data_IF_308685083158
#
_entry.id   IF_308685083158
#
_cell.length_a   1.000
_cell.length_b   1.000
_cell.length_c   1.000
_cell.angle_alpha   90.00
_cell.angle_beta   90.00
_cell.angle_gamma   90.00
#
_symmetry.space_group_name_H-M   'P 1'
#
loop_
_entity.id
_entity.type
_entity.pdbx_description
1 polymer ?
#
# COMPACT_ATOMS: atom_id res chain seq x y z
N UNK A 1 -2.74 -19.10 -2.20
CA UNK A 1 -2.98 -17.86 -1.41
C UNK A 1 -4.09 -16.40 -1.97
N UNK A 2 -4.95 -16.13 -1.28
CA UNK A 2 -5.91 -15.38 -1.88
C UNK A 2 -5.39 -14.08 -1.53
N UNK A 3 -5.42 -12.78 -2.08
CA UNK A 3 -5.26 -11.82 -2.31
C UNK A 3 -5.57 -10.47 -2.75
N UNK A 4 -6.14 -9.40 -2.41
CA UNK A 4 -6.30 -8.23 -3.31
C UNK A 4 -5.25 -7.53 -2.91
N UNK A 5 -5.16 -6.64 -4.37
CA UNK A 5 -4.31 -5.64 -4.49
C UNK A 5 -4.69 -3.99 -4.78
N UNK A 6 -4.59 -3.14 -4.24
CA UNK A 6 -5.16 -2.04 -4.26
C UNK A 6 -3.87 -0.74 -4.30
N UNK A 7 -4.10 0.34 -4.69
CA UNK A 7 -2.88 1.34 -4.83
C UNK A 7 -3.48 2.87 -5.35
N UNK A 8 -3.67 3.83 -5.33
CA UNK A 8 -3.90 5.18 -5.07
C UNK A 8 -5.50 5.57 -4.84
N UNK A 9 -5.63 5.26 -3.56
CA UNK A 9 -6.80 5.10 -3.06
C UNK A 9 -7.37 6.66 -2.78
N UNK A 10 -6.03 7.44 -2.19
CA UNK A 10 -6.29 8.97 -2.19
C UNK A 10 -7.25 9.58 -1.25
N UNK A 11 -7.24 8.48 -0.26
CA UNK A 11 -8.08 8.90 1.17
C UNK A 11 -8.06 10.43 1.42
N UNK A 12 -8.88 11.22 1.50
CA UNK A 12 -9.14 12.94 1.96
C UNK A 12 -8.62 13.99 1.00
N UNK A 13 -8.26 13.33 -0.35
CA UNK A 13 -8.19 14.01 -1.88
C UNK A 13 -8.55 15.13 -1.75
N UNK A 14 -8.54 16.20 -1.75
CA UNK A 14 -9.42 17.77 -2.12
C UNK A 14 -9.99 17.44 -3.55
N UNK A 15 -10.74 16.74 -3.66
CA UNK A 15 -12.06 16.67 -5.23
C UNK A 15 -11.99 18.09 -5.64
N UNK A 16 -10.58 18.55 -5.99
CA UNK A 16 -10.33 19.65 -6.99
C UNK A 16 -11.24 19.95 -8.53
N UNK A 17 -12.39 19.29 -8.54
CA UNK A 17 -13.30 19.28 -9.85
C UNK A 17 -14.16 20.38 -9.62
N UNK A 18 -15.27 20.64 -10.92
CA UNK A 18 -16.33 21.95 -10.98
C UNK A 18 -17.38 21.06 -10.33
N UNK A 19 -16.86 20.23 -9.12
CA UNK A 19 -18.12 19.71 -7.82
C UNK A 19 -18.20 21.13 -6.39
N UNK A 20 -19.56 20.74 -5.93
CA UNK A 20 -19.40 21.81 -5.38
C UNK A 20 -19.71 21.07 -4.32
N UNK A 21 -19.10 21.87 -2.90
CA UNK A 21 -18.31 21.28 -1.43
C UNK A 21 -18.90 20.02 -0.98
N UNK A 22 -20.30 20.03 -1.22
CA UNK A 22 -21.07 19.18 -0.71
C UNK A 22 -20.70 18.12 -1.59
N UNK A 23 -21.07 18.12 -3.33
CA UNK A 23 -20.66 17.06 -3.51
C UNK A 23 -18.98 16.48 -3.55
N UNK A 24 -17.75 17.07 -3.14
CA UNK A 24 -17.03 16.89 -3.17
C UNK A 24 -16.80 15.77 -1.50
N UNK A 25 -17.53 16.25 -0.57
CA UNK A 25 -17.73 15.93 0.71
C UNK A 25 -18.15 14.29 0.32
N UNK A 26 -19.53 14.20 -0.45
CA UNK A 26 -19.94 12.92 -0.54
C UNK A 26 -18.90 12.05 -1.15
N UNK A 27 -18.29 12.65 -1.90
CA UNK A 27 -17.45 11.51 -3.22
C UNK A 27 -16.43 11.26 -2.39
N UNK A 28 -15.97 11.99 -1.42
CA UNK A 28 -14.90 11.63 0.27
C UNK A 28 -15.28 10.30 0.72
N UNK A 29 -16.25 10.66 1.10
CA UNK A 29 -16.60 10.15 2.15
C UNK A 29 -17.32 8.23 1.28
N UNK A 30 -17.65 8.39 0.08
CA UNK A 30 -17.46 7.19 -0.79
C UNK A 30 -16.54 6.76 -0.81
N UNK A 31 -15.54 7.10 -1.32
CA UNK A 31 -13.99 6.64 -1.22
C UNK A 31 -13.55 5.71 0.18
N UNK A 32 -13.52 6.74 1.30
CA UNK A 32 -13.70 6.01 2.82
C UNK A 32 -14.61 4.25 2.95
N UNK A 33 -16.10 4.62 1.99
CA UNK A 33 -17.07 3.39 2.31
C UNK A 33 -16.28 2.46 1.62
N UNK A 34 -16.23 2.85 0.32
CA UNK A 34 -15.27 1.78 -0.20
C UNK A 34 -14.23 1.41 0.57
N UNK A 35 -13.06 1.62 1.02
CA UNK A 35 -12.06 0.95 1.74
C UNK A 35 -12.34 0.54 2.69
N UNK A 36 -13.34 0.80 3.52
CA UNK A 36 -14.04 -0.21 4.61
C UNK A 36 -14.87 -1.39 4.30
N UNK A 37 -15.56 -1.10 3.06
CA UNK A 37 -16.07 -2.61 2.67
C UNK A 37 -15.22 -3.14 1.73
N UNK A 38 -14.23 -2.97 1.57
CA UNK A 38 -12.72 -3.99 0.80
C UNK A 38 -12.27 -4.64 1.94
N UNK A 39 -12.17 -4.30 3.28
CA UNK A 39 -11.68 -4.93 4.29
C UNK A 39 -12.76 -6.14 4.61
N UNK A 40 -13.78 -5.70 5.07
CA UNK A 40 -14.99 -6.35 4.83
C UNK A 40 -15.32 -7.55 3.90
N UNK A 41 -14.88 -7.47 2.73
CA UNK A 41 -14.67 -8.67 1.53
C UNK A 41 -14.13 -9.36 1.77
N UNK A 42 -12.60 -9.05 2.45
CA UNK A 42 -11.06 -9.46 2.23
C UNK A 42 -11.49 -10.51 3.25
N UNK A 43 -12.51 -10.32 4.68
CA UNK A 43 -12.35 -10.88 5.81
C UNK A 43 -13.40 -12.07 5.36
N UNK A 44 -14.57 -11.55 4.78
CA UNK A 44 -15.34 -12.48 4.35
C UNK A 44 -15.41 -13.80 3.15
N UNK A 45 -14.61 -13.67 2.26
CA UNK A 45 -13.82 -13.90 0.71
C UNK A 45 -12.79 -14.74 1.27
N UNK A 46 -12.13 -14.51 2.93
CA UNK A 46 -11.16 -15.69 3.05
C UNK A 46 -9.80 -15.00 2.15
N UNK A 47 -9.60 -13.95 2.42
CA UNK A 47 -8.12 -13.37 1.95
C UNK A 47 -7.46 -13.20 2.92
N UNK A 48 -6.12 -13.41 2.90
CA UNK A 48 -5.29 -13.68 3.65
C UNK A 48 -4.12 -11.95 3.92
N UNK A 49 -4.29 -11.47 2.39
CA UNK A 49 -3.69 -10.36 2.44
C UNK A 49 -4.28 -9.51 1.39
N UNK A 50 -4.41 -8.22 2.01
CA UNK A 50 -4.83 -6.79 1.23
C UNK A 50 -2.83 -6.39 0.90
N UNK A 51 -2.53 -6.17 -0.27
CA UNK A 51 -1.46 -5.28 -0.64
C UNK A 51 -1.93 -4.00 -0.81
N UNK A 52 -1.32 -2.92 -0.06
CA UNK A 52 -2.07 -1.19 -0.01
C UNK A 52 -0.39 -0.75 -0.93
N UNK A 53 -0.27 -0.91 -2.17
CA UNK A 53 0.54 0.09 -3.28
C UNK A 53 1.16 1.27 -3.51
N UNK A 54 1.00 2.22 -2.39
CA UNK A 54 0.96 2.99 -2.37
C UNK A 54 -0.23 4.01 -2.47
N UNK A 55 -0.04 5.58 -2.19
CA UNK A 55 -0.97 6.54 -2.17
C UNK A 55 -2.21 6.29 -1.50
N UNK A 56 -2.58 5.80 -0.18
CA UNK A 56 -3.45 5.31 0.45
C UNK A 56 -4.44 6.89 0.94
N UNK A 57 -3.31 8.10 1.21
CA UNK A 57 -3.51 8.77 1.88
C UNK A 57 -3.46 10.02 0.67
N UNK A 58 -3.85 11.32 0.26
CA UNK A 58 -3.63 12.88 -0.40
C UNK A 58 -3.55 13.91 0.81
N UNK A 59 -1.92 14.18 0.59
CA UNK A 59 -1.16 14.95 0.97
C UNK A 59 -1.12 15.48 2.39
N UNK A 60 -0.56 16.23 3.37
CA UNK A 60 -0.08 17.11 4.21
C UNK A 60 -1.75 16.92 4.86
N UNK A 61 -2.54 16.71 4.86
CA UNK A 61 -3.58 17.21 5.74
C UNK A 61 -4.76 16.05 5.78
N UNK A 62 -4.36 14.37 6.08
CA UNK A 62 -5.26 13.84 6.54
C UNK A 62 -6.11 13.97 7.25
N UNK A 63 -7.42 13.80 7.66
CA UNK A 63 -8.26 14.25 8.67
C UNK A 63 -7.75 12.85 9.74
N UNK A 64 -7.53 13.40 10.92
CA UNK A 64 -7.47 12.03 11.85
C UNK A 64 -8.04 11.00 11.61
N UNK A 65 -9.47 11.56 11.84
CA UNK A 65 -10.79 10.70 11.72
C UNK A 65 -11.06 9.79 10.44
N UNK A 66 -10.22 9.93 9.86
CA UNK A 66 -10.13 9.47 8.47
C UNK A 66 -8.60 8.01 8.38
N UNK A 67 -7.99 8.51 9.66
CA UNK A 67 -6.98 7.70 9.25
C UNK A 67 -7.40 6.49 10.85
N UNK A 68 -8.62 7.56 11.99
CA UNK A 68 -9.04 6.14 12.82
C UNK A 68 -9.70 4.94 12.11
N UNK A 69 -10.62 5.74 10.97
CA UNK A 69 -11.74 4.59 10.66
C UNK A 69 -10.95 3.48 9.84
N UNK A 70 -9.70 4.51 9.26
CA UNK A 70 -8.39 3.28 8.42
C UNK A 70 -8.66 2.19 9.21
N UNK A 71 -7.77 2.07 10.35
CA UNK A 71 -7.21 1.67 11.58
C UNK A 71 -8.01 0.99 11.82
N UNK A 72 -9.38 1.43 12.74
CA UNK A 72 -10.46 0.50 12.89
C UNK A 72 -10.86 -0.51 11.91
N UNK A 73 -11.16 -0.27 10.70
CA UNK A 73 -11.57 -1.63 9.71
C UNK A 73 -10.37 -2.46 9.27
N UNK A 74 -9.55 -2.37 9.89
CA UNK A 74 -8.24 -3.07 9.62
C UNK A 74 -8.13 -3.53 10.68
N UNK A 75 -8.13 -3.01 11.93
CA UNK A 75 -8.36 -4.21 13.45
C UNK A 75 -9.49 -4.89 13.74
N UNK A 76 -10.63 -4.48 12.86
CA UNK A 76 -12.43 -5.65 13.12
C UNK A 76 -11.77 -6.47 12.20
N UNK A 77 -10.87 -6.68 11.41
CA UNK A 77 -10.31 -7.87 10.48
C UNK A 77 -8.98 -8.48 10.99
N UNK A 78 -8.48 -8.98 11.97
CA UNK A 78 -7.05 -9.34 12.22
C UNK A 78 -6.73 -10.77 11.64
N UNK A 79 -7.75 -11.64 10.93
CA UNK A 79 -7.55 -12.24 10.22
C UNK A 79 -6.63 -11.79 8.47
N UNK A 80 -6.86 -10.65 8.71
CA UNK A 80 -6.37 -10.63 6.73
C UNK A 80 -5.38 -9.65 7.30
N UNK A 81 -4.39 -9.66 6.60
CA UNK A 81 -2.76 -8.65 6.74
C UNK A 81 -2.93 -7.65 5.76
N UNK A 82 -2.59 -6.58 6.03
CA UNK A 82 -2.83 -5.41 5.21
C UNK A 82 -1.22 -4.80 5.12
N UNK A 83 -0.50 -5.09 3.99
CA UNK A 83 0.91 -5.19 3.13
C UNK A 83 0.96 -3.99 2.78
N UNK A 84 1.11 -2.62 3.55
CA UNK A 84 1.13 -1.08 3.37
C UNK A 84 2.90 -0.36 2.63
N UNK A 85 2.78 -0.34 1.71
CA UNK A 85 3.70 0.64 0.88
C UNK A 85 3.67 2.08 0.78
N UNK A 86 4.13 3.03 1.72
CA UNK A 86 3.71 4.35 1.18
C UNK A 86 4.29 4.66 0.12
N UNK A 87 3.37 5.89 -0.39
CA UNK A 87 3.46 6.09 -2.17
C UNK A 87 4.44 7.95 -1.92
N UNK A 88 4.29 8.62 -2.72
CA UNK A 88 4.92 9.47 -2.76
C UNK A 88 4.11 10.86 -2.30
N UNK A 89 2.88 10.51 -2.41
CA UNK A 89 2.06 11.52 -1.81
C UNK A 89 1.50 10.74 -0.42
N UNK A 90 2.05 10.10 -0.22
CA UNK A 90 1.67 9.25 1.42
C UNK A 90 3.36 9.82 1.98
N UNK A 91 2.61 11.08 2.92
CA UNK A 91 3.65 11.60 3.92
C UNK A 91 3.09 10.52 4.99
N UNK A 92 3.21 10.00 4.87
CA UNK A 92 2.52 8.32 5.93
C UNK A 92 3.13 8.15 7.25
N UNK A 93 4.73 8.48 7.01
CA UNK A 93 5.65 8.32 8.24
C UNK A 93 4.41 9.27 9.11
N UNK A 94 3.71 10.35 8.99
CA UNK A 94 3.61 11.01 10.02
C UNK A 94 1.62 10.76 10.10
N UNK A 95 0.66 10.05 9.05
CA UNK A 95 0.07 9.56 9.35
C UNK A 95 -0.50 8.79 10.43
N UNK A 96 0.59 7.66 10.51
CA UNK A 96 0.77 6.27 11.59
C UNK A 96 1.25 7.40 12.52
N UNK A 97 1.96 8.10 12.63
CA UNK A 97 3.01 8.63 13.86
C UNK A 97 1.88 8.92 15.31
N UNK A 98 3.22 8.57 16.10
CA UNK A 98 2.33 8.53 17.63
C UNK A 98 1.62 7.78 17.58
N UNK A 99 0.83 6.45 17.16
CA UNK A 99 -0.58 5.87 17.06
C UNK A 99 -0.09 3.98 17.41
N UNK A 100 -1.00 3.82 17.91
CA UNK A 100 -1.20 2.49 18.44
C UNK A 100 -0.98 1.61 16.76
N UNK A 101 -0.73 0.79 16.07
CA UNK A 101 -1.05 0.17 14.57
C UNK A 101 -1.55 -1.20 15.45
N UNK A 102 -2.65 -1.54 14.40
CA UNK A 102 -2.82 -3.05 14.38
C UNK A 102 -1.81 -3.99 14.06
N UNK A 103 -2.30 -5.20 14.96
CA UNK A 103 -0.83 -6.28 14.73
C UNK A 103 -1.14 -6.48 13.28
N UNK A 104 -1.88 -6.82 12.59
CA UNK A 104 -1.93 -6.97 11.46
C UNK A 104 -1.82 -6.40 10.02
N UNK A 105 -1.74 -4.99 10.42
CA UNK A 105 -0.68 -3.65 9.47
C UNK A 105 0.31 -3.69 9.57
N UNK A 106 1.07 -4.18 8.36
CA UNK A 106 2.54 -4.45 8.07
C UNK A 106 3.23 -3.56 7.17
N UNK A 107 4.00 -2.84 7.24
CA UNK A 107 4.65 -1.76 6.78
C UNK A 107 6.27 -2.50 6.25
N UNK A 108 5.78 -1.76 4.86
CA UNK A 108 7.31 -1.47 4.17
C UNK A 108 7.67 -0.27 4.40
N UNK A 109 9.64 -0.28 3.76
CA UNK A 109 10.39 0.75 4.61
C UNK A 109 11.41 0.94 3.31
N UNK A 110 12.26 1.49 3.68
CA UNK A 110 13.27 2.11 2.60
C UNK A 110 14.43 1.00 2.69
N UNK A 111 14.28 -0.15 3.25
CA UNK A 111 14.76 -1.74 2.86
C UNK A 111 14.00 -2.76 2.69
N UNK A 112 14.26 -3.59 1.78
CA UNK A 112 13.49 -5.38 1.47
C UNK A 112 12.98 -5.51 2.93
N UNK A 113 11.41 -5.72 3.28
CA UNK A 113 11.22 -6.34 3.82
C UNK A 113 10.04 -7.33 3.29
N UNK A 114 10.24 -9.14 3.84
CA UNK A 114 9.43 -9.86 2.84
C UNK A 114 8.20 -10.66 3.48
N UNK A 115 7.48 -10.24 3.45
CA UNK A 115 5.84 -11.31 4.38
C UNK A 115 5.62 -12.64 3.41
N UNK A 116 5.86 -13.53 4.06
CA UNK A 116 6.07 -15.20 3.94
C UNK A 116 4.46 -15.63 4.17
N UNK A 117 4.00 -15.93 3.18
CA UNK A 117 2.94 -17.22 3.46
C UNK A 117 2.92 -18.91 3.15
N UNK A 118 2.01 -19.61 2.99
CA UNK A 118 2.06 -21.13 2.69
C UNK A 118 2.54 -21.28 1.20
N UNK A 119 2.22 -20.20 0.56
CA UNK A 119 2.58 -20.07 -1.10
C UNK A 119 2.92 -19.22 -2.19
N UNK A 120 3.23 -18.41 -1.28
CA UNK A 120 3.61 -16.99 -1.44
C UNK A 120 4.60 -15.99 -0.49
N UNK A 121 5.49 -15.16 -1.13
CA UNK A 121 5.65 -14.25 -0.63
C UNK A 121 5.57 -12.68 -1.33
N UNK A 122 6.10 -11.79 -0.26
CA UNK A 122 5.29 -10.85 -0.71
C UNK A 122 6.76 -9.73 -0.08
N UNK A 123 7.46 -9.03 -1.32
CA UNK A 123 8.43 -8.50 -1.00
C UNK A 123 8.08 -6.82 -1.53
N UNK A 124 8.50 -5.53 -0.81
CA UNK A 124 8.28 -4.28 -0.96
C UNK A 124 9.51 -3.94 -0.42
N UNK A 125 9.39 -2.12 -0.82
CA UNK A 125 10.58 -1.54 -0.54
C UNK A 125 10.38 -0.31 -1.14
N UNK A 126 10.25 0.75 -0.17
CA UNK A 126 10.31 2.58 -0.91
C UNK A 126 11.42 2.72 -1.82
N UNK A 127 10.85 3.11 -2.59
CA UNK A 127 11.86 3.91 -4.29
C UNK A 127 12.93 4.89 -3.57
N UNK A 128 13.76 5.01 -2.81
CA UNK A 128 14.42 6.21 -2.74
C UNK A 128 15.61 6.48 -3.66
N UNK A 129 15.82 7.25 -4.20
CA UNK A 129 16.69 8.04 -4.99
C UNK A 129 17.66 6.66 -5.60
N UNK A 130 18.32 7.13 -6.61
CA UNK A 130 19.16 6.37 -7.65
C UNK A 130 20.14 5.11 -6.93
N UNK A 131 18.60 3.79 -6.74
CA UNK A 131 19.73 2.90 -6.00
C UNK A 131 19.68 1.78 -7.04
N UNK A 132 20.35 1.07 -8.30
CA UNK A 132 19.98 0.16 -9.14
C UNK A 132 20.60 -1.02 -7.82
N UNK A 133 21.48 -1.04 -6.74
CA UNK A 133 21.94 -1.86 -5.76
C UNK A 133 20.23 -2.50 -4.65
N UNK A 134 19.53 -1.67 -5.22
CA UNK A 134 17.83 -2.63 -4.76
C UNK A 134 17.67 -3.71 -5.42
N UNK A 135 17.66 -3.03 -6.59
CA UNK A 135 17.19 -4.71 -7.33
C UNK A 135 18.39 -5.49 -7.36
N UNK A 136 19.57 -5.68 -6.81
CA UNK A 136 20.49 -6.17 -6.83
C UNK A 136 20.49 -7.19 -5.71
N UNK A 137 19.15 -6.36 -4.33
CA UNK A 137 19.21 -7.39 -2.93
C UNK A 137 17.96 -7.65 -2.99
N UNK A 138 17.21 -7.93 -4.56
CA UNK A 138 15.91 -8.06 -4.43
C UNK A 138 15.18 -9.93 -3.60
N UNK A 139 14.93 -9.78 -2.44
CA UNK A 139 14.71 -10.99 -1.97
C UNK A 139 13.98 -12.13 -2.49
N UNK A 140 14.25 -13.65 -2.49
CA UNK A 140 13.77 -14.47 -3.21
C UNK A 140 13.59 -15.48 -1.97
N UNK A 141 12.20 -15.98 -2.48
CA UNK A 141 12.26 -17.22 -1.38
C UNK A 141 11.63 -18.54 -1.91
N UNK A 142 12.61 -19.44 -1.75
CA UNK A 142 12.56 -20.81 -2.87
C UNK A 142 10.66 -21.37 -2.40
N UNK A 143 10.60 -22.45 -4.19
CA UNK A 143 9.31 -22.82 -3.51
C UNK A 143 7.84 -22.44 -3.33
N UNK A 144 7.75 -20.87 -3.68
CA UNK A 144 6.87 -20.29 -3.53
C UNK A 144 6.81 -18.60 -4.39
N UNK A 145 5.41 -18.57 -4.64
CA UNK A 145 5.33 -17.42 -5.81
C UNK A 145 5.64 -16.08 -5.21
N UNK A 146 6.71 -15.58 -5.78
CA UNK A 146 7.56 -14.43 -5.44
C UNK A 146 6.63 -13.36 -6.08
N UNK A 147 6.23 -12.36 -5.38
CA UNK A 147 5.19 -11.28 -5.79
C UNK A 147 6.08 -10.20 -4.99
N UNK A 148 6.24 -9.09 -6.25
CA UNK A 148 6.76 -7.91 -6.03
C UNK A 148 6.17 -6.58 -5.95
N UNK A 149 6.25 -5.69 -4.54
CA UNK A 149 5.17 -4.70 -4.55
C UNK A 149 6.09 -3.36 -4.54
N UNK A 150 6.09 -1.96 -5.34
CA UNK A 150 6.69 -1.15 -5.52
C UNK A 150 5.69 -0.02 -5.93
N UNK A 151 5.89 0.71 -5.33
CA UNK A 151 5.05 2.33 -5.84
C UNK A 151 6.00 3.32 -6.90
N UNK A 152 5.45 4.01 -7.94
CA UNK A 152 6.67 4.64 -8.82
C UNK A 152 5.67 4.38 -10.38
N UNK A 153 6.36 5.38 -11.52
CA UNK A 153 6.17 4.97 -12.77
C UNK A 153 7.07 3.79 -13.67
N UNK A 154 6.71 3.06 -14.36
CA UNK A 154 7.33 1.78 -15.12
C UNK A 154 8.65 2.46 -16.24
N UNK A 155 9.40 2.24 -15.69
CA UNK A 155 10.43 2.51 -16.82
C UNK A 155 11.87 1.82 -17.25
N UNK A 156 12.55 2.46 -17.45
CA UNK A 156 14.04 1.80 -17.86
C UNK A 156 15.16 2.36 -17.06
N UNK A 157 14.62 3.94 -16.20
CA UNK A 157 15.39 4.46 -15.38
C UNK A 157 15.31 3.53 -14.29
N UNK A 158 16.37 3.95 -12.90
CA UNK A 158 16.58 4.22 -11.47
C UNK A 158 15.89 5.64 -11.40
N UNK A 159 15.50 5.40 -9.76
CA UNK A 159 15.00 7.01 -8.81
C UNK A 159 13.83 6.54 -8.21
N UNK A 160 13.64 7.83 -7.66
CA UNK A 160 12.61 8.19 -6.97
C UNK A 160 11.45 8.04 -7.16
N UNK A 161 10.52 7.30 -7.47
CA UNK A 161 9.14 7.09 -8.41
C UNK A 161 9.47 6.06 -9.64
N UNK A 162 10.31 5.82 -10.27
CA UNK A 162 10.88 5.39 -11.26
C UNK A 162 11.01 3.81 -10.99
N UNK A 163 10.77 2.84 -11.59
CA UNK A 163 10.32 1.17 -11.34
C UNK A 163 11.24 0.71 -12.84
N UNK A 164 12.57 0.18 -12.48
CA UNK A 164 13.04 -0.22 -13.98
C UNK A 164 12.91 -2.29 -14.13
N UNK A 165 11.43 -2.44 -15.00
CA UNK A 165 10.89 -3.37 -14.92
C UNK A 165 11.96 -4.26 -15.97
N UNK A 166 13.52 -3.70 -16.40
CA UNK A 166 14.20 -4.56 -17.21
C UNK A 166 15.10 -5.50 -15.93
N UNK A 167 15.78 -4.78 -14.81
CA UNK A 167 15.92 -4.73 -13.79
C UNK A 167 15.28 -6.29 -13.13
N UNK A 168 14.16 -6.02 -12.82
CA UNK A 168 12.81 -7.01 -12.27
C UNK A 168 12.94 -8.13 -12.90
N UNK A 169 12.85 -8.13 -14.65
CA UNK A 169 12.99 -9.13 -15.37
C UNK A 169 14.27 -10.05 -15.20
N UNK A 170 15.37 -9.14 -15.05
CA UNK A 170 16.88 -9.89 -14.77
C UNK A 170 16.93 -10.78 -13.61
N UNK A 171 16.14 -10.52 -12.47
CA UNK A 171 15.83 -11.23 -11.33
C UNK A 171 15.00 -12.31 -11.45
N UNK A 172 14.15 -12.30 -12.09
CA UNK A 172 13.12 -13.49 -12.63
C UNK A 172 11.90 -12.92 -11.85
N UNK A 173 11.45 -11.81 -11.97
CA UNK A 173 9.99 -11.48 -11.79
C UNK A 173 9.35 -10.96 -12.54
#
# INVERSE_FOLDING_TARGET
>A
MKLIHCADIHLDSPMQTHMTARQAATRSAEVLRSFVRMTQYARENGVQAVIIAGDLFDGDRVRERTVDAVLDAMQKTPEVDYLYLPGNHDEAADAFCDRELPENLKLFGDSWRTYCYEDAAVSGVVLSEDREEIYERLPRVDGCVNLVTLHGQAGTSCGKDQINLKLLQNRGI
#
